data_IF_649636929868
#
_entry.id   IF_649636929868
#
_cell.length_a   1.000
_cell.length_b   1.000
_cell.length_c   1.000
_cell.angle_alpha   90.00
_cell.angle_beta   90.00
_cell.angle_gamma   90.00
#
_symmetry.space_group_name_H-M   'P 1'
#
loop_
_entity.id
_entity.type
_entity.pdbx_description
1 polymer ?
#
# COMPACT_ATOMS: atom_id res chain seq x y z
N UNK A 1 -11.08 -16.25 -18.31
CA UNK A 1 -10.45 -15.02 -17.88
C UNK A 1 -8.70 -15.29 -17.74
N UNK A 2 -7.99 -15.13 -18.24
CA UNK A 2 -6.39 -15.43 -17.75
C UNK A 2 -5.62 -14.03 -17.13
N UNK A 3 -5.73 -14.51 -16.36
CA UNK A 3 -4.76 -13.02 -15.04
C UNK A 3 -3.62 -13.78 -15.12
N UNK A 4 -2.89 -13.14 -16.50
CA UNK A 4 -1.10 -13.05 -16.70
C UNK A 4 -0.45 -13.19 -15.41
N UNK A 5 0.22 -13.80 -15.05
CA UNK A 5 1.04 -14.38 -13.71
C UNK A 5 1.74 -13.28 -12.61
N UNK A 6 1.15 -12.02 -12.55
CA UNK A 6 1.79 -11.31 -12.04
C UNK A 6 2.40 -11.23 -11.28
N UNK A 7 2.13 -12.15 -10.06
CA UNK A 7 2.49 -12.22 -8.85
C UNK A 7 3.11 -13.49 -8.20
N UNK A 8 4.35 -13.74 -9.24
CA UNK A 8 4.88 -15.34 -9.88
C UNK A 8 6.03 -15.19 -8.78
N UNK A 9 6.35 -13.81 -8.28
CA UNK A 9 7.43 -13.89 -6.89
C UNK A 9 7.18 -14.24 -5.99
N UNK A 10 5.71 -13.50 -5.64
CA UNK A 10 4.99 -13.70 -4.20
C UNK A 10 3.91 -14.82 -4.12
N UNK A 11 4.10 -15.23 -5.30
CA UNK A 11 3.15 -16.63 -4.78
C UNK A 11 3.06 -17.74 -3.92
N UNK A 12 4.99 -17.74 -3.68
CA UNK A 12 5.51 -18.46 -2.83
C UNK A 12 5.34 -18.04 -1.45
N UNK A 13 4.95 -17.01 -1.01
CA UNK A 13 5.06 -16.23 0.38
C UNK A 13 3.76 -16.44 1.09
N UNK A 14 3.54 -17.01 2.18
CA UNK A 14 2.61 -17.25 2.53
C UNK A 14 2.21 -15.79 3.35
N UNK A 15 1.18 -15.40 3.17
CA UNK A 15 0.99 -14.30 4.01
C UNK A 15 0.30 -14.90 5.21
N UNK A 16 0.12 -13.33 6.28
CA UNK A 16 -0.63 -13.25 7.63
C UNK A 16 -2.15 -13.68 7.81
N UNK A 17 -2.80 -14.58 8.37
CA UNK A 17 -4.27 -14.45 7.97
C UNK A 17 -4.89 -13.43 8.26
N UNK A 18 -4.85 -12.41 8.97
CA UNK A 18 -5.64 -11.11 9.40
C UNK A 18 -4.87 -10.08 9.24
N UNK A 19 -5.64 -8.92 8.59
CA UNK A 19 -4.76 -7.86 8.43
C UNK A 19 -6.14 -7.06 8.82
N UNK A 20 -5.71 -5.79 9.62
CA UNK A 20 -6.46 -4.70 10.07
C UNK A 20 -7.43 -3.73 8.93
N UNK A 21 -6.18 -4.03 8.21
CA UNK A 21 -5.65 -2.58 7.51
C UNK A 21 -5.09 -3.02 6.28
N UNK A 22 -5.99 -2.81 4.83
CA UNK A 22 -5.13 -2.84 3.52
C UNK A 22 -5.05 -1.73 2.67
N UNK A 23 -4.45 -1.38 2.27
CA UNK A 23 -4.36 -0.26 1.36
C UNK A 23 -3.63 -0.56 -0.24
N UNK A 24 -4.25 -0.58 -1.18
CA UNK A 24 -4.45 -1.13 -2.83
C UNK A 24 -4.06 0.53 -3.43
N UNK A 25 -3.61 0.52 -3.92
CA UNK A 25 -2.82 1.47 -5.06
C UNK A 25 -2.41 1.51 -6.28
N UNK A 26 -2.49 2.49 -7.51
CA UNK A 26 -2.40 2.20 -8.68
C UNK A 26 -0.95 2.20 -8.99
N UNK A 27 0.29 1.82 -9.58
CA UNK A 27 1.53 2.55 -10.08
C UNK A 27 1.33 2.22 -11.21
N UNK A 28 2.08 3.46 -11.97
CA UNK A 28 2.53 3.54 -13.40
C UNK A 28 3.76 3.48 -13.53
N UNK A 29 4.07 2.68 -14.71
CA UNK A 29 5.49 2.47 -15.40
C UNK A 29 5.34 1.98 -16.86
N UNK A 30 7.06 2.14 -17.35
CA UNK A 30 7.14 2.21 -18.67
C UNK A 30 7.86 0.23 -18.98
N UNK A 31 7.65 -0.46 -19.92
CA UNK A 31 7.55 -1.62 -20.26
C UNK A 31 8.14 -1.38 -21.62
N UNK A 32 9.55 -1.69 -22.07
CA UNK A 32 10.14 -2.03 -23.03
C UNK A 32 9.72 -3.23 -24.01
N UNK A 33 8.95 -3.12 -25.18
CA UNK A 33 8.89 -4.00 -25.87
C UNK A 33 8.70 -3.89 -27.46
N UNK A 34 8.89 -4.96 -28.58
CA UNK A 34 9.75 -4.88 -29.61
C UNK A 34 8.69 -3.58 -30.67
N UNK A 35 7.24 -3.03 -29.83
CA UNK A 35 6.89 -2.14 -30.38
C UNK A 35 7.11 -0.90 -29.71
N UNK A 36 7.72 -0.85 -29.05
CA UNK A 36 8.71 0.38 -28.45
C UNK A 36 8.11 0.25 -26.56
N UNK A 37 8.41 1.38 -26.13
CA UNK A 37 7.95 1.73 -24.41
C UNK A 37 6.42 1.80 -24.49
N UNK A 38 6.46 0.63 -23.80
CA UNK A 38 4.35 0.94 -23.23
C UNK A 38 4.00 1.27 -21.97
N UNK A 39 3.48 2.15 -21.79
CA UNK A 39 3.22 2.54 -20.05
C UNK A 39 2.19 1.27 -19.84
N UNK A 40 2.26 0.86 -18.76
CA UNK A 40 1.61 -0.22 -18.11
C UNK A 40 1.72 -0.43 -16.59
N UNK A 41 -0.09 -0.18 -15.65
CA UNK A 41 -0.17 -0.10 -14.69
C UNK A 41 -0.22 -1.49 -13.61
N UNK A 42 0.85 -1.51 -12.33
CA UNK A 42 0.70 -2.39 -11.60
C UNK A 42 -0.88 -1.76 -10.23
N UNK A 43 -1.31 -2.64 -10.05
CA UNK A 43 -1.93 -2.51 -8.56
C UNK A 43 -0.83 -3.02 -7.53
N UNK A 44 -0.86 -2.53 -6.50
CA UNK A 44 0.41 -3.04 -5.66
C UNK A 44 -0.68 -2.83 -4.18
N UNK A 45 -0.21 -2.96 -3.30
CA UNK A 45 -0.91 -3.29 -1.47
C UNK A 45 0.21 -3.15 -1.04
N UNK A 46 0.09 -3.10 0.50
CA UNK A 46 0.36 -3.19 1.83
C UNK A 46 -0.67 -2.92 2.96
N UNK A 47 -0.38 -4.39 4.14
CA UNK A 47 -1.35 -4.37 4.59
C UNK A 47 -0.73 -3.91 5.98
N UNK A 48 -1.60 -3.85 7.18
CA UNK A 48 -0.95 -3.62 8.79
C UNK A 48 -1.68 -4.41 9.30
N UNK A 49 -1.20 -5.45 10.15
CA UNK A 49 -1.63 -6.50 11.15
C UNK A 49 -1.92 -5.56 12.56
N UNK A 50 -2.38 -6.43 13.24
CA UNK A 50 -2.85 -5.71 14.57
C UNK A 50 -1.81 -5.57 15.55
N UNK A 51 -0.63 -5.70 15.06
CA UNK A 51 0.68 -5.38 16.45
C UNK A 51 1.36 -4.02 15.32
N UNK A 52 0.46 -3.06 14.35
CA UNK A 52 0.67 -2.17 13.71
C UNK A 52 2.19 -2.19 12.42
N UNK A 53 2.30 -3.63 12.49
CA UNK A 53 3.23 -4.06 11.60
C UNK A 53 2.69 -4.03 10.17
N UNK A 54 3.80 -3.78 9.37
CA UNK A 54 2.83 -3.06 7.88
C UNK A 54 3.84 -4.52 7.28
N UNK A 55 2.83 -5.35 6.33
CA UNK A 55 3.74 -6.12 5.74
C UNK A 55 3.54 -5.68 3.68
N UNK A 56 4.08 -5.96 2.39
CA UNK A 56 3.55 -5.64 1.69
C UNK A 56 2.98 -7.18 1.29
N UNK A 57 1.84 -6.85 0.59
CA UNK A 57 0.91 -8.11 0.22
C UNK A 57 1.08 -8.19 -1.39
N UNK A 58 1.79 -7.66 -2.16
CA UNK A 58 2.08 -7.83 -3.23
C UNK A 58 1.82 -6.49 -4.59
N UNK A 59 2.13 -7.24 -6.08
CA UNK A 59 1.57 -6.31 -6.93
C UNK A 59 0.76 -7.61 -8.15
N UNK A 60 0.28 -6.69 -8.85
CA UNK A 60 -0.58 -7.26 -9.51
C UNK A 60 -0.55 -6.65 -11.07
N UNK A 61 -0.72 -7.12 -11.90
CA UNK A 61 -1.01 -6.31 -13.08
C UNK A 61 -2.03 -5.94 -13.83
N UNK A 62 -2.16 -4.97 -14.39
CA UNK A 62 -3.79 -4.42 -14.63
C UNK A 62 -4.09 -4.16 -15.92
N UNK A 63 -4.52 -4.31 -16.58
CA UNK A 63 -4.51 -4.46 -18.36
C UNK A 63 -5.73 -3.55 -18.40
N UNK A 64 -6.46 -3.12 -17.69
CA UNK A 64 -7.56 -2.01 -17.43
C UNK A 64 -8.16 -1.72 -16.60
N UNK A 65 -7.80 -0.23 -15.65
CA UNK A 65 -7.99 0.16 -14.37
C UNK A 65 -8.97 -0.08 -13.80
N UNK A 66 -10.50 0.41 -14.66
CA UNK A 66 -11.61 0.03 -14.45
C UNK A 66 -12.18 -1.59 -14.09
N UNK A 67 -11.29 -2.88 -14.77
CA UNK A 67 -11.50 -3.68 -14.71
C UNK A 67 -10.08 -4.54 -13.79
N UNK A 68 -9.87 -4.06 -12.29
CA UNK A 68 -8.43 -4.64 -12.53
C UNK A 68 -8.40 -5.82 -11.63
N UNK A 69 -9.69 -6.92 -12.39
CA UNK A 69 -9.55 -8.29 -11.84
C UNK A 69 -9.55 -8.71 -10.56
N UNK A 70 -10.35 -7.71 -9.26
CA UNK A 70 -10.66 -7.62 -8.02
C UNK A 70 -10.46 -9.32 -8.17
N UNK A 71 -11.65 -10.20 -8.53
CA UNK A 71 -11.51 -11.76 -8.01
C UNK A 71 -9.91 -12.63 -8.45
N UNK A 72 -9.42 -12.09 -9.06
CA UNK A 72 -8.00 -12.64 -8.87
C UNK A 72 -6.90 -12.26 -7.69
N UNK A 73 -7.13 -10.86 -7.45
CA UNK A 73 -6.65 -10.47 -6.37
C UNK A 73 -6.71 -10.94 -5.16
N UNK A 74 -8.62 -11.34 -4.78
CA UNK A 74 -9.00 -11.63 -3.74
C UNK A 74 -8.37 -13.43 -3.62
N UNK A 75 -8.67 -14.09 -4.88
CA UNK A 75 -8.22 -15.50 -4.89
C UNK A 75 -6.68 -15.83 -4.67
N UNK A 76 -5.76 -14.99 -5.07
CA UNK A 76 -4.40 -14.94 -4.66
C UNK A 76 -4.30 -14.22 -3.31
N UNK A 77 -4.63 -13.47 -2.54
CA UNK A 77 -4.53 -13.11 -1.12
C UNK A 77 -5.51 -14.53 -0.24
N UNK A 78 -6.16 -15.19 -0.73
CA UNK A 78 -6.56 -16.14 -0.21
C UNK A 78 -5.66 -17.70 -0.13
N UNK A 79 -5.09 -17.86 -1.19
CA UNK A 79 -4.38 -18.86 -1.91
C UNK A 79 -3.29 -19.10 -1.11
N UNK A 80 -2.61 -17.76 -1.03
CA UNK A 80 -1.53 -17.15 0.21
C UNK A 80 -1.84 -17.69 1.50
N UNK A 81 -3.08 -17.87 1.79
CA UNK A 81 -3.75 -17.98 3.34
C UNK A 81 -4.35 -16.72 4.51
N UNK A 82 -4.41 -15.15 3.54
CA UNK A 82 -5.45 -14.31 3.91
C UNK A 82 -6.65 -14.40 4.11
N UNK A 83 -7.12 -15.06 5.24
CA UNK A 83 -8.65 -15.29 6.40
C UNK A 83 -9.30 -13.93 6.35
N UNK A 84 -8.81 -13.21 7.17
CA UNK A 84 -9.52 -11.51 6.79
C UNK A 84 -9.09 -10.34 6.99
N UNK A 85 -9.81 -9.77 6.15
CA UNK A 85 -9.51 -8.50 5.77
C UNK A 85 -10.34 -7.66 6.55
N UNK A 86 -10.40 -6.77 7.32
CA UNK A 86 -11.35 -5.80 8.21
C UNK A 86 -11.48 -4.42 7.75
N UNK A 87 -10.38 -3.77 7.18
CA UNK A 87 -10.83 -2.28 6.13
C UNK A 87 -9.79 -2.69 5.04
N UNK A 88 -10.54 -2.01 4.06
CA UNK A 88 -10.00 -2.23 2.60
C UNK A 88 -9.88 -0.53 2.01
N UNK A 89 -8.81 0.08 1.59
CA UNK A 89 -8.65 1.46 0.99
C UNK A 89 -8.27 1.06 -0.19
N UNK A 90 -9.13 1.74 -1.03
CA UNK A 90 -8.94 1.28 -2.57
C UNK A 90 -9.02 2.63 -3.48
N UNK A 91 -9.06 2.70 -4.87
CA UNK A 91 -9.28 3.10 -6.23
C UNK A 91 -10.89 3.49 -6.21
N UNK A 92 -11.09 2.52 -6.56
CA UNK A 92 -12.39 1.92 -6.87
C UNK A 92 -13.47 1.12 -5.69
N UNK A 93 -14.03 1.78 -4.19
CA UNK A 93 -14.69 1.24 -3.05
C UNK A 93 -15.90 0.04 -3.54
N UNK A 94 -16.09 0.91 -4.79
CA UNK A 94 -17.74 0.15 -5.44
C UNK A 94 -17.00 -1.32 -5.63
N UNK A 95 -16.44 -1.13 -6.33
CA UNK A 95 -15.90 -2.69 -7.39
C UNK A 95 -15.35 -3.61 -6.23
N UNK A 96 -14.33 -2.86 -5.44
CA UNK A 96 -13.78 -3.70 -4.36
C UNK A 96 -14.79 -4.21 -3.45
N UNK A 97 -15.55 -3.25 -2.81
CA UNK A 97 -16.75 -4.20 -1.72
C UNK A 97 -17.70 -5.12 -2.54
N UNK A 98 -18.20 -5.10 -3.61
CA UNK A 98 -18.74 -6.06 -4.55
C UNK A 98 -18.01 -7.28 -4.59
N UNK A 99 -16.42 -7.22 -4.44
CA UNK A 99 -15.93 -8.47 -4.29
C UNK A 99 -15.01 -9.18 -3.78
N UNK A 100 -15.02 -8.39 -2.46
CA UNK A 100 -14.59 -8.60 -0.99
C UNK A 100 -15.33 -9.02 -0.44
N UNK A 101 -16.49 -8.34 -0.14
CA UNK A 101 -17.81 -8.41 0.59
C UNK A 101 -18.39 -10.51 0.73
N UNK A 102 -18.16 -10.78 -0.13
CA UNK A 102 -18.25 -12.34 -0.28
C UNK A 102 -16.92 -13.41 0.28
N UNK A 103 -16.29 -12.55 0.32
CA UNK A 103 -14.99 -13.28 1.07
C UNK A 103 -14.31 -13.05 2.20
N UNK A 104 -14.83 -11.98 2.80
CA UNK A 104 -14.18 -11.14 4.15
C UNK A 104 -15.15 -11.11 4.54
N UNK A 105 -15.82 -11.66 5.58
CA UNK A 105 -16.47 -11.08 6.93
C UNK A 105 -16.30 -9.73 7.54
N UNK A 106 -17.63 -8.89 7.26
CA UNK A 106 -17.28 -7.76 7.79
C UNK A 106 -16.11 -6.58 7.67
N UNK A 107 -16.10 -7.22 6.44
CA UNK A 107 -14.50 -6.05 5.75
C UNK A 107 -15.68 -4.90 5.25
N UNK A 108 -15.04 -3.60 5.70
CA UNK A 108 -15.19 -2.19 5.00
C UNK A 108 -14.31 -1.62 4.48
N UNK A 109 -14.95 -1.15 2.96
CA UNK A 109 -14.29 -0.57 2.15
C UNK A 109 -14.75 0.86 2.05
N UNK A 110 -12.92 1.44 1.96
CA UNK A 110 -13.16 2.99 1.89
C UNK A 110 -12.38 3.69 0.72
N UNK A 111 -12.67 4.88 0.64
CA UNK A 111 -12.34 5.37 -0.66
C UNK A 111 -10.63 5.98 -0.20
N UNK A 112 -9.58 5.90 -0.78
CA UNK A 112 -8.34 6.54 -0.11
C UNK A 112 -8.55 8.37 0.13
N UNK A 113 -9.18 9.13 -0.64
CA UNK A 113 -10.12 10.13 -0.29
C UNK A 113 -10.61 10.89 1.14
N UNK A 114 -11.26 9.83 1.63
CA UNK A 114 -12.16 9.72 2.33
C UNK A 114 -12.09 8.89 4.21
N UNK A 115 -10.93 8.21 3.92
CA UNK A 115 -10.13 6.79 4.49
C UNK A 115 -10.41 7.56 6.06
N UNK A 116 -9.69 8.83 6.60
CA UNK A 116 -9.59 9.42 7.84
C UNK A 116 -11.03 9.89 8.08
N UNK A 117 -11.97 10.88 7.04
CA UNK A 117 -13.30 11.41 7.73
C UNK A 117 -14.67 10.40 7.41
N UNK A 118 -13.79 9.08 7.65
CA UNK A 118 -15.47 8.32 7.10
C UNK A 118 -15.89 7.78 9.11
N UNK A 119 -17.31 7.99 8.41
CA UNK A 119 -18.07 7.96 10.29
C UNK A 119 -18.30 6.54 10.86
N UNK A 120 -17.92 5.17 9.79
CA UNK A 120 -17.38 3.66 9.97
C UNK A 120 -16.21 3.69 11.26
N UNK A 121 -15.20 4.71 10.70
CA UNK A 121 -13.48 4.85 11.46
C UNK A 121 -14.46 5.44 12.94
N UNK A 122 -15.21 6.64 13.24
CA UNK A 122 -15.47 7.72 14.23
C UNK A 122 -16.05 6.48 15.29
N UNK A 123 -17.27 6.06 14.75
CA UNK A 123 -18.50 5.20 15.45
C UNK A 123 -18.17 3.94 16.09
N UNK A 124 -17.51 2.80 15.09
CA UNK A 124 -17.07 1.36 15.72
C UNK A 124 -16.52 0.97 15.50
N UNK A 125 -15.28 1.76 15.20
CA UNK A 125 -13.66 1.34 15.16
C UNK A 125 -13.14 2.61 15.94
N UNK A 126 -12.95 2.96 16.73
CA UNK A 126 -12.76 4.23 17.46
C UNK A 126 -10.94 4.25 17.80
N UNK A 127 -10.88 1.93 17.93
CA UNK A 127 -9.25 1.65 18.30
C UNK A 127 -8.69 1.34 17.02
N UNK A 128 -9.41 1.60 15.74
CA UNK A 128 -8.92 1.65 14.09
C UNK A 128 -8.64 2.63 13.50
N UNK A 129 -8.60 3.52 13.95
CA UNK A 129 -8.39 4.91 13.84
C UNK A 129 -6.94 5.08 13.59
N UNK A 130 -6.13 4.41 14.56
CA UNK A 130 -4.76 4.32 14.29
C UNK A 130 -3.52 3.13 13.20
N UNK A 131 -4.86 1.92 12.93
CA UNK A 131 -4.16 1.26 11.72
C UNK A 131 -4.89 1.70 10.82
N UNK A 132 -5.43 2.67 10.46
CA UNK A 132 -5.80 3.18 9.01
C UNK A 132 -4.83 4.48 8.84
N UNK A 133 -4.55 5.09 9.93
CA UNK A 133 -3.45 6.30 9.89
C UNK A 133 -1.70 6.01 9.69
N UNK A 134 -1.97 4.66 10.22
CA UNK A 134 -0.52 3.36 10.01
C UNK A 134 -0.41 2.97 8.60
N UNK A 135 -1.44 2.98 8.19
CA UNK A 135 -1.51 2.17 6.58
C UNK A 135 -1.64 3.14 5.62
N UNK A 136 -1.78 4.28 5.89
CA UNK A 136 -2.30 5.43 5.11
C UNK A 136 -0.61 5.89 5.02
N UNK A 137 -0.23 6.52 6.20
CA UNK A 137 1.38 6.77 6.31
C UNK A 137 2.45 5.74 5.37
N UNK A 138 2.00 4.24 5.90
CA UNK A 138 2.72 3.81 5.00
C UNK A 138 2.73 3.47 3.28
N UNK A 139 1.55 3.34 3.08
CA UNK A 139 1.13 3.39 1.69
C UNK A 139 1.68 4.74 1.12
N UNK A 140 1.91 6.06 1.70
CA UNK A 140 2.24 7.05 1.36
C UNK A 140 4.17 6.85 0.99
N UNK A 141 4.81 6.79 1.96
CA UNK A 141 5.97 6.04 2.22
C UNK A 141 6.13 5.45 1.07
N UNK A 142 5.46 4.53 0.73
CA UNK A 142 5.73 3.34 -0.20
C UNK A 142 5.51 3.69 -1.77
N UNK A 143 4.15 4.56 -1.83
CA UNK A 143 4.17 5.16 -2.91
C UNK A 143 5.06 6.06 -3.74
N UNK A 144 5.47 7.02 -2.94
CA UNK A 144 6.32 7.58 -3.52
C UNK A 144 7.95 6.74 -3.26
N UNK A 145 8.27 5.95 -2.67
CA UNK A 145 9.29 5.25 -2.88
C UNK A 145 9.39 3.89 -4.03
N UNK A 146 8.59 3.75 -4.65
CA UNK A 146 7.94 2.45 -5.60
C UNK A 146 7.98 3.61 -6.52
N UNK A 147 7.70 4.60 -7.33
CA UNK A 147 7.54 5.52 -8.46
C UNK A 147 8.67 5.99 -8.60
N UNK A 148 9.35 6.26 -7.42
CA UNK A 148 11.05 6.80 -7.25
C UNK A 148 11.64 5.75 -8.31
N UNK A 149 11.59 4.48 -7.50
CA UNK A 149 12.78 3.08 -8.28
C UNK A 149 11.82 2.80 -9.62
N UNK A 150 10.79 3.01 -10.03
CA UNK A 150 10.18 2.81 -11.00
C UNK A 150 10.98 3.60 -12.21
N UNK A 151 10.94 5.17 -11.38
CA UNK A 151 10.96 6.34 -12.81
C UNK A 151 13.08 5.97 -12.91
N UNK A 152 13.67 5.61 -12.30
CA UNK A 152 15.50 5.41 -12.20
C UNK A 152 15.51 3.97 -12.67
N UNK A 153 14.84 2.90 -12.66
CA UNK A 153 15.26 1.43 -13.28
C UNK A 153 14.18 1.01 -14.54
N UNK A 154 13.19 1.77 -15.33
CA UNK A 154 13.06 1.69 -16.02
C UNK A 154 13.72 2.14 -17.62
N UNK A 155 13.00 2.00 -18.81
CA UNK A 155 11.76 0.94 -19.07
C UNK A 155 12.35 -0.45 -18.59
N UNK A 156 11.21 -1.28 -17.76
CA UNK A 156 11.53 -3.19 -17.90
C UNK A 156 11.71 -3.60 -18.69
N UNK A 157 12.01 -4.99 -18.62
CA UNK A 157 12.30 -5.74 -19.74
C UNK A 157 10.98 -6.39 -20.09
N UNK A 158 10.08 -6.50 -19.16
CA UNK A 158 8.54 -6.91 -18.96
C UNK A 158 8.25 -6.53 -17.38
N UNK A 159 6.79 -6.76 -17.07
CA UNK A 159 5.94 -6.70 -15.85
C UNK A 159 6.44 -7.47 -14.93
N UNK A 160 6.85 -8.80 -15.08
CA UNK A 160 7.96 -9.36 -13.31
C UNK A 160 8.80 -8.87 -13.46
N UNK A 161 9.86 -8.72 -14.21
CA UNK A 161 11.00 -7.72 -13.84
C UNK A 161 10.54 -6.33 -12.76
N UNK A 162 9.96 -5.84 -13.07
CA UNK A 162 9.33 -4.70 -12.35
C UNK A 162 8.48 -4.98 -11.20
N UNK A 163 7.86 -5.72 -11.10
CA UNK A 163 6.81 -6.25 -9.82
C UNK A 163 8.20 -6.81 -8.79
N UNK A 164 8.79 -7.53 -9.57
CA UNK A 164 10.35 -7.47 -8.14
C UNK A 164 10.68 -6.84 -7.86
N UNK A 165 11.49 -5.66 -8.92
CA UNK A 165 12.16 -4.27 -8.00
C UNK A 165 11.15 -3.75 -7.47
N UNK A 166 9.89 -3.76 -7.18
CA UNK A 166 8.68 -3.42 -6.51
C UNK A 166 8.79 -4.20 -4.92
N UNK A 167 8.87 -5.59 -4.91
CA UNK A 167 8.70 -5.90 -4.46
C UNK A 167 10.24 -5.96 -3.46
N UNK A 168 11.52 -6.54 -4.04
CA UNK A 168 12.76 -5.56 -3.60
C UNK A 168 12.70 -4.20 -2.67
N UNK A 169 12.05 -3.62 -3.48
CA UNK A 169 11.99 -1.36 -2.93
C UNK A 169 11.19 -2.00 -1.80
N UNK A 170 9.96 -2.33 -1.86
CA UNK A 170 9.43 -2.14 -0.43
C UNK A 170 9.54 -2.82 0.70
N UNK A 171 10.28 -3.95 0.48
CA UNK A 171 10.51 -4.69 1.25
C UNK A 171 12.12 -3.79 2.17
N UNK A 172 12.56 -3.38 1.53
CA UNK A 172 14.12 -2.55 2.09
C UNK A 172 13.13 -1.05 2.87
N UNK A 173 12.05 -0.73 2.04
CA UNK A 173 11.15 0.78 3.18
C UNK A 173 11.19 -0.04 4.64
N UNK A 174 9.60 -1.11 4.26
CA UNK A 174 9.33 -1.22 5.10
C UNK A 174 10.16 -2.03 6.54
N UNK A 175 11.40 -2.36 5.78
CA UNK A 175 12.13 -2.98 7.33
C UNK A 175 12.69 -1.51 7.63
N UNK A 176 13.09 -0.59 7.31
CA UNK A 176 13.70 1.45 7.44
C UNK A 176 12.69 1.42 8.12
N UNK A 177 11.49 1.43 7.97
CA UNK A 177 10.83 2.10 9.09
C UNK A 177 10.55 1.53 10.30
N UNK A 178 10.49 0.01 10.18
CA UNK A 178 10.14 -0.73 11.48
C UNK A 178 10.97 -0.63 12.48
N UNK A 179 12.42 0.29 12.40
CA UNK A 179 12.87 0.63 13.59
C UNK A 179 11.92 1.84 14.84
N UNK A 180 11.65 0.45 15.57
CA UNK A 180 10.98 1.10 16.96
C UNK A 180 9.89 2.12 17.10
N UNK A 181 8.89 1.67 16.79
CA UNK A 181 8.02 3.11 17.11
C UNK A 181 7.77 3.94 18.59
N UNK A 182 9.33 3.00 19.64
CA UNK A 182 9.18 3.36 21.20
C UNK A 182 10.02 4.93 21.25
N UNK A 183 10.36 5.45 20.17
CA UNK A 183 10.99 6.32 20.34
C UNK A 183 10.21 7.58 19.93
N UNK A 184 9.66 7.91 20.56
CA UNK A 184 8.85 9.92 20.30
C UNK A 184 9.71 10.35 19.57
N UNK A 185 9.32 10.46 18.13
CA UNK A 185 10.24 11.88 17.31
C UNK A 185 10.39 12.83 18.06
N UNK A 186 11.67 13.00 18.58
CA UNK A 186 11.61 14.35 18.93
C UNK A 186 11.97 15.50 17.88
N UNK A 187 10.67 16.12 17.99
CA UNK A 187 10.55 17.30 17.33
C UNK A 187 11.44 18.31 17.69
N UNK A 188 11.83 18.04 16.44
CA UNK A 188 13.26 19.43 16.82
C UNK A 188 12.53 21.01 16.82
N UNK A 189 12.41 21.23 18.15
CA UNK A 189 12.33 22.25 18.25
C UNK A 189 13.62 23.72 18.36
N UNK A 190 13.75 24.06 17.05
CA UNK A 190 14.90 25.25 16.48
C UNK A 190 14.65 26.15 17.75
N UNK A 191 15.67 26.16 18.64
CA UNK A 191 16.06 26.94 19.60
C UNK A 191 16.26 28.10 18.78
N UNK A 192 15.33 29.00 18.67
CA UNK A 192 15.83 30.51 18.75
C UNK A 192 16.70 31.20 19.02
N UNK A 193 18.02 31.46 18.56
CA UNK A 193 18.65 32.40 19.31
C UNK A 193 18.08 33.68 19.75
N UNK A 194 18.28 34.10 20.94
CA UNK A 194 18.00 35.50 21.86
C UNK A 194 18.71 36.24 21.22
N UNK A 195 18.53 37.29 20.16
CA UNK A 195 19.00 38.76 20.04
C UNK A 195 19.38 39.20 21.58
N UNK A 196 20.66 39.61 21.78
CA UNK A 196 20.74 40.75 22.75
C UNK A 196 19.98 42.06 23.23
N UNK A 197 19.05 42.07 23.85
CA UNK A 197 18.78 43.54 23.92
C UNK A 197 20.49 44.46 24.30
N UNK A 198 20.20 45.46 23.03
CA UNK A 198 20.85 46.83 23.14
C UNK A 198 20.39 47.56 24.37
N UNK A 199 20.87 48.11 25.42
CA UNK A 199 20.35 49.38 25.80
C UNK A 199 21.05 50.32 25.31
N UNK A 200 19.82 51.68 24.94
CA UNK A 200 20.65 52.77 25.18
C UNK A 200 20.30 53.60 26.34
N UNK A 201 20.91 54.51 26.57
CA UNK A 201 20.72 55.48 27.33
C UNK A 201 20.37 56.91 26.46
#
# INVERSE_FOLDING_TARGET
MNISQINAESRFEVLCRSYVCAVFEVLEFHIQSDAGVQATQLFWAVGVLADHKSHYLGAWHVQDPKDAGWRAIVSDLQDRGVERLRIVIGPDPVEIRATMAPCYRDCAVLPASAALAHPLIESTLAGHRQYVERALEVANSLSLHLKRAADRHGPFADVAAAAALLRLSADRCICRDGLDPSVPVHVWRSTEPMAPTAAVN
#
